data_IF_266965977152
#
_entry.id   IF_266965977152
#
_cell.length_a   1.000
_cell.length_b   1.000
_cell.length_c   1.000
_cell.angle_alpha   90.00
_cell.angle_beta   90.00
_cell.angle_gamma   90.00
#
_symmetry.space_group_name_H-M   'P 1'
#
loop_
_entity.id
_entity.type
_entity.pdbx_description
1 polymer ?
#
# COMPACT_ATOMS: atom_id res chain seq x y z
N UNK A 1 18.54 -12.62 -24.60
CA UNK A 1 19.78 -11.89 -23.68
C UNK A 1 19.30 -12.70 -21.84
N UNK A 2 19.56 -13.89 -21.79
CA UNK A 2 19.08 -13.81 -20.71
C UNK A 2 20.25 -13.56 -19.32
N UNK A 3 19.88 -12.44 -18.48
CA UNK A 3 20.66 -12.04 -17.28
C UNK A 3 20.38 -13.07 -16.65
N UNK A 4 21.46 -14.10 -16.44
CA UNK A 4 21.54 -14.82 -15.23
C UNK A 4 21.37 -14.12 -14.08
N UNK A 5 20.14 -15.19 -13.63
CA UNK A 5 19.13 -14.48 -11.75
C UNK A 5 20.42 -15.11 -11.08
N UNK A 6 20.91 -13.90 -10.49
CA UNK A 6 21.78 -14.37 -8.93
C UNK A 6 21.22 -15.00 -8.17
N UNK A 7 22.05 -16.23 -7.88
CA UNK A 7 21.99 -17.54 -7.39
C UNK A 7 20.92 -16.86 -5.97
N UNK A 8 19.85 -17.33 -5.46
CA UNK A 8 19.27 -17.64 -4.17
C UNK A 8 19.93 -18.34 -3.39
N UNK A 9 20.51 -17.88 -2.08
CA UNK A 9 20.82 -18.50 -1.01
C UNK A 9 19.94 -18.59 0.21
N UNK A 10 19.97 -19.09 1.32
CA UNK A 10 19.17 -19.28 2.24
C UNK A 10 19.02 -17.98 3.24
N UNK A 11 20.28 -16.86 3.00
CA UNK A 11 19.62 -16.00 3.61
C UNK A 11 18.51 -15.07 3.01
N UNK A 12 18.61 -15.33 1.52
CA UNK A 12 17.38 -14.75 0.86
C UNK A 12 15.54 -15.38 1.14
N UNK A 13 15.87 -17.11 1.24
CA UNK A 13 14.57 -17.74 1.60
C UNK A 13 14.36 -17.22 3.32
N UNK A 14 14.99 -16.65 3.92
CA UNK A 14 14.78 -16.75 5.55
C UNK A 14 14.47 -15.53 5.58
N UNK A 15 14.42 -14.36 4.48
CA UNK A 15 14.23 -12.83 4.59
C UNK A 15 13.17 -12.93 3.92
N UNK A 16 12.92 -13.80 2.79
CA UNK A 16 11.40 -14.07 2.13
C UNK A 16 10.70 -14.33 3.44
N UNK A 17 10.83 -15.62 4.17
CA UNK A 17 9.98 -16.39 5.21
C UNK A 17 9.30 -14.85 6.04
N UNK A 18 10.52 -14.15 6.63
CA UNK A 18 9.99 -13.32 7.63
C UNK A 18 9.46 -12.30 7.04
N UNK A 19 9.39 -11.60 6.06
CA UNK A 19 8.76 -10.84 5.53
C UNK A 19 6.83 -11.26 5.27
N UNK A 20 6.88 -13.00 4.71
CA UNK A 20 5.67 -13.36 4.48
C UNK A 20 4.45 -14.00 6.07
N UNK A 21 5.67 -13.66 6.88
CA UNK A 21 4.99 -13.87 7.96
C UNK A 21 4.54 -12.41 8.89
N UNK A 22 4.90 -11.43 8.30
CA UNK A 22 4.84 -10.10 9.32
C UNK A 22 3.42 -9.36 8.59
N UNK A 23 3.61 -9.81 6.78
CA UNK A 23 2.79 -9.05 6.06
C UNK A 23 3.22 -8.06 5.26
N UNK A 24 3.60 -7.24 6.36
CA UNK A 24 4.30 -5.73 6.07
C UNK A 24 5.14 -5.33 7.08
N UNK A 25 6.28 -5.43 6.72
CA UNK A 25 7.37 -4.72 7.61
C UNK A 25 8.15 -3.22 6.91
N UNK A 26 8.47 -2.69 7.71
CA UNK A 26 9.10 -1.02 7.81
C UNK A 26 10.28 -1.14 7.32
N UNK A 27 10.91 -0.62 6.38
CA UNK A 27 11.71 -0.38 5.72
C UNK A 27 13.41 -0.61 7.03
N UNK A 28 13.08 0.14 8.03
CA UNK A 28 14.19 0.34 9.17
C UNK A 28 14.22 -1.38 9.33
N UNK A 29 13.45 -2.02 10.01
CA UNK A 29 12.96 -3.33 10.06
C UNK A 29 13.64 -3.68 9.04
N UNK A 30 13.08 -4.06 7.78
CA UNK A 30 13.50 -4.92 6.85
C UNK A 30 15.27 -4.57 6.73
N UNK A 31 15.68 -3.52 6.81
CA UNK A 31 17.45 -3.33 6.80
C UNK A 31 17.99 -4.27 7.27
N UNK A 32 17.76 -4.19 8.96
CA UNK A 32 17.67 -5.05 10.53
C UNK A 32 17.66 -6.43 9.67
N UNK A 33 16.34 -6.78 9.26
CA UNK A 33 16.53 -8.12 8.92
C UNK A 33 17.23 -8.98 7.72
N UNK A 34 17.51 -7.92 6.96
CA UNK A 34 18.93 -7.69 5.69
C UNK A 34 19.94 -8.27 5.95
N UNK A 35 20.90 -7.46 7.01
CA UNK A 35 21.72 -7.66 7.98
C UNK A 35 21.67 -8.65 8.62
N UNK A 36 20.59 -9.19 9.78
CA UNK A 36 20.56 -10.37 10.34
C UNK A 36 20.59 -11.60 9.55
N UNK A 37 20.11 -11.66 8.45
CA UNK A 37 19.87 -13.08 7.63
C UNK A 37 21.48 -13.17 6.84
N UNK A 38 22.10 -11.94 6.42
CA UNK A 38 23.51 -11.98 5.60
C UNK A 38 24.60 -12.57 6.70
N UNK A 39 24.14 -12.46 7.52
CA UNK A 39 25.20 -12.56 8.92
C UNK A 39 24.94 -14.17 9.77
N UNK A 40 23.58 -13.97 9.21
CA UNK A 40 23.45 -15.92 10.16
C UNK A 40 23.19 -16.61 9.04
N UNK A 41 23.68 -16.70 7.97
CA UNK A 41 24.09 -17.68 6.75
C UNK A 41 25.25 -17.49 6.01
N UNK A 42 26.09 -16.47 6.66
CA UNK A 42 27.34 -15.99 6.61
C UNK A 42 28.07 -15.61 4.91
N UNK A 43 26.81 -14.90 4.52
CA UNK A 43 26.74 -14.07 2.85
C UNK A 43 27.37 -12.94 3.29
N UNK A 44 27.55 -11.90 2.15
CA UNK A 44 28.33 -10.39 2.30
C UNK A 44 27.30 -9.48 2.54
N UNK A 45 27.67 -8.85 3.48
CA UNK A 45 26.44 -7.93 4.14
C UNK A 45 27.34 -6.39 3.49
N UNK A 46 26.43 -5.63 2.96
CA UNK A 46 26.44 -3.88 3.10
C UNK A 46 25.14 -3.72 2.90
N UNK A 47 25.46 -2.24 3.51
CA UNK A 47 24.17 -1.76 4.11
C UNK A 47 23.26 -0.83 3.44
N UNK A 48 23.50 -0.84 2.25
CA UNK A 48 23.49 -0.04 0.98
C UNK A 48 22.66 -1.09 -0.27
N UNK A 49 23.35 -2.15 0.39
CA UNK A 49 22.41 -2.98 -1.09
C UNK A 49 21.37 -4.13 -0.61
N UNK A 50 20.40 -3.43 0.03
CA UNK A 50 18.76 -4.00 0.41
C UNK A 50 17.90 -4.37 -0.89
N UNK A 51 18.13 -3.38 -1.80
CA UNK A 51 17.31 -3.33 -2.95
C UNK A 51 18.05 -4.14 -4.29
N UNK A 52 19.55 -4.75 -3.93
CA UNK A 52 19.78 -5.68 -5.01
C UNK A 52 19.59 -6.57 -3.98
N UNK A 53 19.90 -7.39 -3.33
CA UNK A 53 18.99 -8.20 -2.41
C UNK A 53 18.09 -8.88 -2.93
N UNK A 54 16.63 -7.36 -2.63
CA UNK A 54 15.51 -7.52 -2.95
C UNK A 54 15.47 -8.10 -4.28
N UNK A 55 15.88 -8.02 -4.83
CA UNK A 55 15.84 -7.64 -6.67
C UNK A 55 16.68 -9.20 -7.43
N UNK A 56 17.35 -9.50 -6.34
CA UNK A 56 17.67 -11.26 -6.38
C UNK A 56 16.40 -11.58 -6.14
N UNK A 57 15.97 -11.45 -4.91
CA UNK A 57 14.74 -12.56 -4.45
C UNK A 57 13.35 -12.26 -5.65
N UNK A 58 13.17 -11.48 -6.22
CA UNK A 58 11.98 -10.82 -7.13
C UNK A 58 12.44 -11.62 -8.55
N UNK A 59 13.53 -12.33 -8.98
CA UNK A 59 14.11 -12.40 -9.98
C UNK A 59 13.47 -13.96 -9.81
N UNK A 60 13.17 -14.56 -8.57
CA UNK A 60 13.08 -16.43 -8.40
C UNK A 60 11.58 -16.01 -7.99
N UNK A 61 11.18 -14.91 -7.57
CA UNK A 61 9.45 -14.75 -7.41
C UNK A 61 8.45 -14.82 -8.36
N UNK A 62 8.93 -14.15 -9.55
CA UNK A 62 8.65 -13.56 -11.02
C UNK A 62 7.72 -14.84 -11.54
N UNK A 63 8.36 -16.11 -12.06
CA UNK A 63 7.69 -17.30 -12.22
C UNK A 63 6.75 -17.53 -11.53
N UNK A 64 6.12 -17.41 -10.57
CA UNK A 64 5.11 -17.98 -9.32
C UNK A 64 4.05 -16.01 -9.54
N UNK A 65 4.92 -15.20 -10.20
CA UNK A 65 3.40 -14.13 -10.42
C UNK A 65 3.54 -13.33 -9.01
N UNK A 66 4.90 -13.54 -8.34
CA UNK A 66 4.83 -13.10 -6.69
C UNK A 66 6.16 -11.81 -6.71
N UNK A 67 6.28 -10.93 -5.98
CA UNK A 67 7.10 -10.08 -6.03
C UNK A 67 6.89 -9.13 -4.60
N UNK A 68 8.43 -8.87 -3.76
CA UNK A 68 8.31 -8.08 -2.79
C UNK A 68 8.78 -6.39 -3.47
N UNK A 69 7.36 -5.78 -2.91
CA UNK A 69 7.77 -4.14 -3.57
C UNK A 69 7.58 -3.47 -2.44
N UNK A 70 8.36 -2.33 -3.00
CA UNK A 70 8.65 -1.57 -1.82
C UNK A 70 7.38 -0.12 -2.08
N UNK A 71 6.65 0.26 -0.83
CA UNK A 71 5.65 1.36 -1.06
C UNK A 71 6.08 2.04 0.11
N UNK A 72 5.44 3.62 -0.23
CA UNK A 72 5.58 4.18 1.30
C UNK A 72 3.99 4.96 1.36
N UNK A 73 4.32 5.06 2.83
CA UNK A 73 2.95 5.18 3.74
C UNK A 73 2.60 6.37 4.02
N UNK A 74 0.96 6.31 3.24
CA UNK A 74 1.06 7.71 2.88
C UNK A 74 0.61 8.88 4.01
N UNK A 75 0.77 8.51 5.26
CA UNK A 75 0.79 9.23 6.21
C UNK A 75 1.96 9.87 6.92
N UNK A 76 2.99 9.25 7.07
CA UNK A 76 4.53 9.80 7.51
C UNK A 76 5.62 9.40 6.35
N UNK A 77 5.16 8.90 5.17
CA UNK A 77 6.54 8.66 3.94
C UNK A 77 7.38 8.12 4.71
N UNK A 78 7.33 6.95 5.09
CA UNK A 78 8.10 5.75 5.48
C UNK A 78 7.93 4.87 4.43
N UNK A 79 9.16 4.55 4.13
CA UNK A 79 8.93 3.12 3.24
C UNK A 79 8.52 1.95 4.25
N UNK A 80 7.50 0.80 3.52
CA UNK A 80 7.60 -0.30 4.10
C UNK A 80 7.37 -1.73 2.82
N UNK A 81 7.72 -2.35 3.21
CA UNK A 81 7.90 -3.71 2.05
C UNK A 81 6.68 -4.83 2.58
N UNK A 82 5.91 -5.05 1.38
CA UNK A 82 5.41 -6.38 1.46
C UNK A 82 5.40 -7.08 0.27
N UNK A 83 5.22 -8.70 0.61
CA UNK A 83 5.28 -9.37 -0.55
C UNK A 83 3.82 -9.80 -1.40
N UNK A 84 3.92 -9.15 -2.48
CA UNK A 84 2.39 -8.86 -3.18
C UNK A 84 1.99 -10.07 -4.12
N UNK A 85 1.01 -10.67 -5.11
CA UNK A 85 0.85 -11.41 -5.88
C UNK A 85 0.51 -10.27 -7.08
N UNK A 86 1.01 -10.59 -8.51
CA UNK A 86 0.42 -9.87 -9.58
C UNK A 86 -0.16 -10.33 -10.30
N UNK A 87 -1.35 -11.65 -10.23
CA UNK A 87 -2.30 -12.04 -10.63
C UNK A 87 -3.24 -10.89 -10.44
N UNK A 88 -3.98 -10.55 -10.80
CA UNK A 88 -5.22 -9.37 -11.33
C UNK A 88 -6.43 -9.74 -10.44
N UNK A 89 -6.23 -10.94 -9.72
CA UNK A 89 -7.22 -11.28 -8.31
C UNK A 89 -6.60 -10.81 -6.88
N UNK A 90 -6.17 -9.80 -6.80
CA UNK A 90 -5.56 -9.43 -5.80
C UNK A 90 -6.34 -9.64 -4.01
N UNK A 91 -7.83 -9.40 -4.75
CA UNK A 91 -8.88 -10.26 -3.45
C UNK A 91 -8.48 -11.79 -3.16
N UNK A 92 -7.74 -12.21 -3.88
CA UNK A 92 -7.71 -13.79 -3.48
C UNK A 92 -6.78 -14.10 -2.23
N UNK A 93 -6.13 -13.23 -1.14
CA UNK A 93 -5.55 -13.46 -0.35
C UNK A 93 -6.18 -13.37 1.18
N UNK A 94 -7.08 -12.00 0.68
CA UNK A 94 -8.23 -11.86 1.89
C UNK A 94 -9.40 -12.71 1.81
N UNK A 95 -9.65 -13.34 0.34
CA UNK A 95 -10.90 -14.79 -0.03
C UNK A 95 -10.03 -15.66 0.78
N UNK A 96 -8.91 -16.09 1.38
CA UNK A 96 -8.70 -17.25 2.17
C UNK A 96 -9.34 -17.23 3.55
N UNK A 97 -8.95 -15.73 3.97
CA UNK A 97 -8.95 -15.61 5.77
C UNK A 97 -10.56 -14.71 6.05
N UNK A 98 -10.87 -14.54 5.09
CA UNK A 98 -12.92 -13.94 5.20
C UNK A 98 -13.85 -14.41 4.31
N UNK A 99 -14.73 -14.39 4.95
CA UNK A 99 -15.91 -14.61 4.54
C UNK A 99 -16.34 -14.01 3.26
N UNK A 100 -17.11 -14.43 2.33
CA UNK A 100 -17.63 -13.66 1.17
C UNK A 100 -18.56 -12.62 2.09
N UNK A 101 -19.46 -12.57 2.73
CA UNK A 101 -20.34 -11.24 3.38
C UNK A 101 -18.95 -10.34 3.86
N UNK A 102 -17.88 -10.67 4.60
CA UNK A 102 -16.93 -9.72 4.91
C UNK A 102 -16.08 -9.02 3.66
N UNK A 103 -15.30 -9.76 2.93
CA UNK A 103 -14.97 -9.22 1.78
C UNK A 103 -16.02 -8.24 0.71
N UNK A 104 -17.11 -8.80 0.82
CA UNK A 104 -18.37 -7.92 -0.09
C UNK A 104 -18.02 -5.93 1.00
N UNK A 105 -18.59 -6.16 2.19
CA UNK A 105 -17.95 -5.24 3.32
C UNK A 105 -16.56 -4.45 2.67
N UNK A 106 -15.94 -4.94 2.74
CA UNK A 106 -14.46 -4.58 2.80
C UNK A 106 -14.36 -4.09 1.23
N UNK A 107 -14.99 -5.04 0.23
CA UNK A 107 -15.02 -3.86 -1.15
C UNK A 107 -15.85 -3.11 -1.11
N UNK A 108 -17.25 -2.67 -0.31
CA UNK A 108 -17.81 -1.53 -0.24
C UNK A 108 -17.38 -0.26 0.58
N UNK A 109 -16.19 -0.76 1.62
CA UNK A 109 -15.23 0.32 2.44
C UNK A 109 -14.43 0.88 1.18
N UNK A 110 -13.95 -0.06 0.35
CA UNK A 110 -13.00 0.56 -0.21
C UNK A 110 -13.57 1.39 -1.59
N UNK A 111 -14.39 1.04 -1.65
CA UNK A 111 -15.35 2.04 -2.46
C UNK A 111 -15.68 3.67 -2.17
N UNK A 112 -15.82 3.72 -0.87
CA UNK A 112 -16.07 4.85 -0.25
C UNK A 112 -14.90 5.59 0.06
N UNK A 113 -13.78 4.81 0.28
CA UNK A 113 -12.52 5.62 0.37
C UNK A 113 -11.73 6.08 -1.12
N UNK A 114 -11.82 5.27 -2.01
CA UNK A 114 -11.55 5.51 -3.36
C UNK A 114 -11.97 6.55 -3.98
N UNK A 115 -13.74 6.96 -3.58
CA UNK A 115 -14.43 7.95 -4.04
C UNK A 115 -14.38 8.83 -3.54
N UNK A 116 -13.96 9.10 -2.02
CA UNK A 116 -13.87 10.34 -1.39
C UNK A 116 -12.67 11.01 -1.48
N UNK A 117 -13.11 12.22 -1.51
CA UNK A 117 -12.03 13.30 -1.97
C UNK A 117 -10.54 13.45 -1.39
N UNK A 118 -10.55 13.00 0.11
CA UNK A 118 -9.45 13.46 1.28
C UNK A 118 -9.22 11.79 1.58
N UNK A 119 -9.94 10.63 1.01
CA UNK A 119 -9.11 9.22 0.89
C UNK A 119 -9.39 8.59 2.26
N UNK A 120 -10.66 9.27 3.10
CA UNK A 120 -11.50 8.70 4.11
C UNK A 120 -12.67 8.15 3.90
N UNK A 121 -13.56 7.15 4.74
CA UNK A 121 -14.46 7.25 4.87
C UNK A 121 -15.06 6.91 6.79
N UNK A 122 -16.28 7.48 6.79
CA UNK A 122 -16.57 7.37 8.08
C UNK A 122 -17.39 6.35 8.72
N UNK A 123 -16.98 5.82 9.70
CA UNK A 123 -17.99 4.43 10.82
C UNK A 123 -19.14 4.79 9.99
N UNK A 124 -19.99 5.79 9.99
CA UNK A 124 -21.19 5.82 10.18
C UNK A 124 -21.46 5.55 8.68
N UNK A 125 -21.07 5.98 7.66
CA UNK A 125 -21.36 5.40 6.07
C UNK A 125 -21.13 4.13 6.00
N UNK A 126 -20.03 3.50 6.08
CA UNK A 126 -19.75 1.84 5.90
C UNK A 126 -21.03 1.47 6.77
N UNK A 127 -21.05 1.63 8.16
CA UNK A 127 -22.14 1.14 9.27
C UNK A 127 -23.33 0.92 8.04
N UNK A 128 -23.60 1.93 7.12
CA UNK A 128 -25.10 2.05 6.65
C UNK A 128 -24.60 1.08 5.24
N UNK A 129 -24.15 0.67 4.69
CA UNK A 129 -23.96 -0.16 3.80
C UNK A 129 -23.73 -1.18 4.29
N UNK A 130 -23.67 -1.97 5.18
CA UNK A 130 -23.72 -3.16 6.12
C UNK A 130 -25.19 -3.88 5.91
N UNK A 131 -26.15 -2.96 5.91
CA UNK A 131 -27.42 -3.40 5.53
C UNK A 131 -27.86 -3.45 4.39
N UNK A 132 -27.21 -2.76 3.37
CA UNK A 132 -27.38 -2.59 2.02
C UNK A 132 -25.98 -4.01 1.06
N UNK A 133 -26.00 -5.18 1.75
CA UNK A 133 -25.16 -6.09 1.35
C UNK A 133 -26.11 -6.89 0.48
N UNK A 134 -25.37 -7.07 -0.73
CA UNK A 134 -26.24 -8.24 -1.73
C UNK A 134 -26.29 -9.67 -1.24
N UNK A 135 -25.27 -9.97 -0.86
CA UNK A 135 -24.84 -11.26 -0.02
C UNK A 135 -25.91 -11.87 0.82
N UNK A 136 -25.86 -10.65 2.38
CA UNK A 136 -26.80 -11.21 3.49
C UNK A 136 -26.47 -9.83 3.84
N UNK A 137 -27.57 -9.28 4.64
CA UNK A 137 -27.41 -7.95 5.54
C UNK A 137 -26.91 -8.37 6.97
N UNK A 138 -26.12 -7.47 7.11
CA UNK A 138 -24.93 -7.83 8.14
C UNK A 138 -25.23 -6.78 9.42
N UNK A 139 -25.52 -7.25 10.37
CA UNK A 139 -26.17 -6.30 11.49
C UNK A 139 -24.99 -5.12 11.89
N UNK A 140 -25.06 -3.99 12.29
CA UNK A 140 -23.97 -2.93 12.12
C UNK A 140 -23.24 -3.10 13.32
N UNK A 141 -23.08 -3.59 14.73
CA UNK A 141 -22.73 -4.49 15.55
C UNK A 141 -21.25 -5.40 14.90
N UNK A 142 -21.72 -6.38 14.22
CA UNK A 142 -20.97 -7.23 13.53
C UNK A 142 -20.12 -6.44 12.32
N UNK A 143 -20.43 -5.70 11.38
CA UNK A 143 -19.84 -4.82 10.84
C UNK A 143 -18.69 -4.33 11.29
N UNK A 144 -19.21 -3.29 12.93
CA UNK A 144 -18.21 -2.77 13.63
C UNK A 144 -17.21 -3.98 14.04
N UNK A 145 -17.42 -5.27 13.96
CA UNK A 145 -16.44 -5.74 14.55
C UNK A 145 -15.20 -6.34 13.93
N UNK A 146 -16.25 -6.59 12.35
CA UNK A 146 -15.05 -6.68 11.21
C UNK A 146 -14.52 -5.52 10.76
N UNK A 147 -14.81 -4.38 10.83
CA UNK A 147 -13.73 -3.01 10.29
C UNK A 147 -12.87 -3.16 11.79
N UNK A 148 -13.10 -3.98 12.44
CA UNK A 148 -11.57 -3.84 13.78
C UNK A 148 -11.15 -4.42 13.08
N UNK A 149 -11.50 -5.52 13.24
CA UNK A 149 -10.53 -6.87 12.53
C UNK A 149 -9.56 -6.48 11.35
N UNK A 150 -10.40 -6.12 9.79
CA UNK A 150 -9.83 -5.05 8.86
C UNK A 150 -8.43 -4.34 9.42
N UNK A 151 -8.44 -3.07 10.57
CA UNK A 151 -7.71 -2.59 11.43
C UNK A 151 -6.31 -3.04 12.17
N UNK A 152 -6.81 -4.80 12.83
CA UNK A 152 -5.62 -5.33 13.59
C UNK A 152 -4.94 -6.28 12.27
N UNK A 153 -5.68 -6.61 11.17
CA UNK A 153 -4.70 -7.52 9.93
C UNK A 153 -4.39 -6.28 8.82
N UNK A 154 -4.32 -5.27 8.84
CA UNK A 154 -3.46 -3.71 8.66
C UNK A 154 -3.87 -3.76 7.28
N UNK A 155 -5.17 -4.13 6.75
CA UNK A 155 -5.85 -4.18 5.37
C UNK A 155 -6.57 -2.45 4.90
N UNK A 156 -7.30 -1.72 6.79
CA UNK A 156 -7.78 -0.85 7.14
C UNK A 156 -6.69 0.10 8.38
N UNK A 157 -6.98 1.77 8.42
CA UNK A 157 -6.45 2.39 9.06
C UNK A 157 -7.42 3.13 9.66
N UNK A 158 -7.36 3.14 11.01
CA UNK A 158 -8.78 3.98 11.71
C UNK A 158 -8.12 5.09 12.24
N UNK A 159 -8.50 6.28 12.19
CA UNK A 159 -8.88 7.25 12.85
C UNK A 159 -9.50 8.60 13.55
N UNK A 160 -9.72 8.31 14.27
CA UNK A 160 -11.17 9.37 14.71
C UNK A 160 -12.52 9.33 14.41
N UNK A 161 -13.13 7.95 14.08
CA UNK A 161 -14.02 6.95 13.45
C UNK A 161 -14.18 7.57 12.13
N UNK A 162 -13.25 7.84 11.16
CA UNK A 162 -12.99 7.68 9.89
C UNK A 162 -12.10 6.14 9.57
N UNK A 163 -12.49 5.98 8.50
CA UNK A 163 -11.34 4.78 7.81
C UNK A 163 -10.72 4.87 6.90
N UNK A 164 -9.40 4.47 6.34
CA UNK A 164 -8.57 4.64 5.17
C UNK A 164 -7.88 3.40 5.08
N UNK A 165 -7.20 3.34 3.62
CA UNK A 165 -6.48 1.60 3.34
C UNK A 165 -5.42 1.98 4.08
N UNK A 166 -4.85 0.90 4.63
CA UNK A 166 -3.50 0.49 5.20
C UNK A 166 -2.36 0.45 3.97
N UNK A 167 -1.13 1.02 4.53
CA UNK A 167 -0.15 1.13 3.10
C UNK A 167 -0.12 -0.20 2.92
N UNK A 168 -0.27 -1.69 3.40
CA UNK A 168 -0.01 -3.17 3.36
C UNK A 168 -1.30 -3.31 2.36
N UNK A 169 -2.53 -2.70 2.19
CA UNK A 169 -3.96 -2.71 1.36
C UNK A 169 -3.06 -1.94 0.02
N UNK A 170 -2.55 -1.00 -0.12
CA UNK A 170 -2.42 -0.08 -1.30
C UNK A 170 -1.15 -0.83 -1.56
N UNK A 171 -0.23 -1.18 -1.26
CA UNK A 171 0.80 -2.14 -1.86
C UNK A 171 0.29 -3.67 -2.46
N UNK A 172 -0.62 -4.47 -1.94
CA UNK A 172 -0.69 -5.39 -2.36
C UNK A 172 -2.41 -5.36 -3.09
N UNK A 173 -2.77 -3.94 -3.54
CA UNK A 173 -4.10 -4.07 -3.81
C UNK A 173 -3.83 -2.92 -5.30
N UNK A 174 -2.85 -2.30 -5.23
CA UNK A 174 -2.58 -1.18 -6.13
C UNK A 174 -2.62 -1.56 -7.91
N UNK A 175 -2.22 -2.76 -8.05
CA UNK A 175 -2.72 -3.19 -9.44
C UNK A 175 -4.20 -3.12 -9.69
N UNK A 176 -4.67 -4.14 -8.99
CA UNK A 176 -6.50 -4.26 -8.90
C UNK A 176 -7.17 -2.60 -8.92
N UNK A 177 -6.97 -2.04 -7.86
CA UNK A 177 -7.40 -0.45 -7.86
C UNK A 177 -6.85 0.88 -9.12
N UNK A 178 -5.93 0.14 -9.42
CA UNK A 178 -5.83 1.14 -10.93
C UNK A 178 -6.26 0.53 -12.19
N UNK A 179 -6.92 -0.63 -11.98
CA UNK A 179 -7.21 -1.43 -13.22
C UNK A 179 -9.05 -1.38 -13.03
N UNK A 180 -9.56 -1.55 -11.82
CA UNK A 180 -11.00 -1.40 -11.98
C UNK A 180 -11.53 0.42 -11.35
N UNK A 181 -10.81 1.13 -10.91
CA UNK A 181 -11.08 2.04 -10.36
C UNK A 181 -10.60 3.48 -11.53
N UNK A 182 -10.42 3.10 -13.00
CA UNK A 182 -9.89 4.00 -14.28
C UNK A 182 -9.91 5.67 -13.84
N UNK A 183 -11.36 5.84 -13.67
CA UNK A 183 -12.09 7.10 -14.01
C UNK A 183 -11.27 7.92 -12.63
N UNK A 184 -11.06 7.81 -11.38
CA UNK A 184 -10.86 8.45 -9.70
C UNK A 184 -9.23 7.54 -9.58
N UNK A 185 -9.05 6.48 -9.58
CA UNK A 185 -7.38 5.90 -9.28
C UNK A 185 -6.56 7.06 -9.89
N UNK A 186 -5.65 7.62 -9.24
CA UNK A 186 -4.47 8.31 -9.36
C UNK A 186 -3.53 8.30 -8.78
N UNK A 187 -2.48 8.53 -9.63
CA UNK A 187 -0.27 7.84 -9.51
C UNK A 187 -0.11 9.49 -8.70
N UNK A 188 0.42 9.61 -7.92
CA UNK A 188 1.44 10.59 -7.40
C UNK A 188 2.15 10.93 -8.43
N UNK A 189 2.54 12.36 -9.33
CA UNK A 189 3.43 13.11 -9.92
C UNK A 189 4.90 12.46 -9.95
N UNK A 190 4.98 12.35 -8.19
CA UNK A 190 6.78 12.36 -7.86
C UNK A 190 6.83 10.75 -7.56
N UNK A 191 6.63 9.92 -7.37
CA UNK A 191 6.80 8.52 -6.73
C UNK A 191 6.22 7.33 -7.87
N UNK A 192 5.19 7.84 -8.62
CA UNK A 192 3.94 7.31 -9.46
C UNK A 192 3.51 6.05 -9.34
N UNK A 193 3.19 5.67 -8.01
CA UNK A 193 2.42 5.16 -7.05
C UNK A 193 1.35 5.40 -6.70
N UNK A 194 0.40 4.81 -6.93
CA UNK A 194 -1.37 4.69 -6.37
C UNK A 194 -1.35 5.83 -5.35
N UNK A 195 -2.36 6.86 -5.66
CA UNK A 195 -2.05 7.65 -4.36
C UNK A 195 -3.89 7.68 -4.00
N UNK A 196 -4.12 7.29 -2.35
CA UNK A 196 -5.38 7.41 -1.95
C UNK A 196 -5.85 8.88 -1.05
N UNK A 197 -4.66 8.95 -0.50
CA UNK A 197 -4.80 10.34 -0.04
C UNK A 197 -3.75 11.35 -0.60
N UNK A 198 -4.19 12.35 -1.27
CA UNK A 198 -3.23 13.62 -1.71
C UNK A 198 -3.98 14.76 -1.76
N UNK A 199 -2.46 15.92 -2.03
CA UNK A 199 -3.09 16.92 -2.90
C UNK A 199 -3.08 17.24 -4.14
N UNK A 200 -4.27 17.88 -4.78
CA UNK A 200 -4.21 18.05 -6.82
C UNK A 200 -4.01 19.02 -6.65
N UNK A 201 -3.15 19.31 -8.05
CA UNK A 201 -3.15 20.80 -8.15
C UNK A 201 -4.49 21.25 -9.37
N UNK A 202 -4.79 22.66 -8.44
CA UNK A 202 -6.51 23.38 -9.11
C UNK A 202 -5.94 23.34 -10.68
N UNK A 203 -4.80 23.86 -10.96
CA UNK A 203 -5.21 24.20 -12.52
C UNK A 203 -4.79 22.95 -14.04
N UNK A 204 -4.42 21.74 -13.06
CA UNK A 204 -3.68 20.90 -14.24
C UNK A 204 -4.21 19.26 -13.91
N UNK A 205 -4.22 19.52 -12.30
CA UNK A 205 -4.97 18.14 -12.05
C UNK A 205 -4.15 16.98 -11.37
N UNK A 206 -3.05 17.30 -11.79
CA UNK A 206 -1.73 15.93 -11.26
C UNK A 206 -2.05 15.81 -9.17
N UNK A 207 -2.02 14.47 -8.76
CA UNK A 207 -2.09 14.03 -7.70
C UNK A 207 -0.24 13.89 -6.76
N UNK A 208 -0.27 14.93 -5.97
CA UNK A 208 0.81 14.30 -5.44
C UNK A 208 0.53 13.83 -4.13
N UNK A 209 0.97 12.69 -3.01
CA UNK A 209 1.02 12.33 -1.89
C UNK A 209 1.23 13.44 -1.24
N UNK A 210 0.32 13.57 0.77
CA UNK A 210 1.00 14.40 1.36
C UNK A 210 2.50 14.23 1.50
N UNK A 211 3.35 12.95 1.90
CA UNK A 211 4.47 13.28 2.39
C UNK A 211 5.51 13.65 1.07
N UNK A 212 4.88 13.15 -0.53
CA UNK A 212 5.72 13.73 -1.60
C UNK A 212 5.79 15.08 -1.50
N UNK A 213 4.52 15.91 -1.40
CA UNK A 213 4.35 17.38 -1.54
C UNK A 213 5.33 17.93 -0.80
N UNK A 214 5.61 17.64 0.62
CA UNK A 214 6.55 17.47 2.23
C UNK A 214 7.63 17.87 1.55
N UNK A 215 7.81 16.53 0.86
CA UNK A 215 9.68 16.57 0.67
C UNK A 215 9.79 17.54 -0.83
N UNK A 216 9.10 17.63 -1.66
CA UNK A 216 8.68 18.25 -2.84
C UNK A 216 9.46 19.78 -3.19
N UNK A 217 8.57 20.62 -1.98
CA UNK A 217 8.64 21.78 -1.53
C UNK A 217 9.52 22.24 -0.32
N UNK A 218 9.97 21.55 0.32
CA UNK A 218 11.05 21.73 1.09
C UNK A 218 11.72 22.84 0.91
N UNK A 219 11.69 23.63 1.97
CA UNK A 219 12.50 25.47 1.86
C UNK A 219 12.31 25.93 0.23
N UNK A 220 11.17 25.80 -0.25
CA UNK A 220 10.46 26.95 -1.20
C UNK A 220 9.50 27.68 -0.51
N UNK A 221 9.73 29.02 -1.05
CA UNK A 221 8.85 30.31 -0.32
C UNK A 221 7.71 30.06 -1.80
N UNK A 222 7.76 29.94 -2.73
CA UNK A 222 6.80 29.73 -3.58
C UNK A 222 6.89 28.38 -4.25
N UNK A 223 6.16 27.73 -3.71
CA UNK A 223 5.52 25.94 -3.87
C UNK A 223 5.02 26.01 -5.46
N UNK A 224 5.72 25.43 -6.69
CA UNK A 224 5.39 25.56 -8.22
C UNK A 224 5.06 24.18 -8.28
N UNK A 225 3.67 23.90 -8.82
CA UNK A 225 3.43 22.64 -9.55
C UNK A 225 4.49 22.46 -10.55
N UNK A 226 5.35 20.82 -10.20
CA UNK A 226 5.55 20.61 -10.78
C UNK A 226 6.01 19.92 -12.53
N UNK A 227 4.42 20.02 -12.95
CA UNK A 227 3.76 19.84 -13.88
C UNK A 227 3.54 21.10 -14.91
N UNK A 228 2.54 22.03 -14.58
CA UNK A 228 2.55 23.56 -15.16
C UNK A 228 3.03 24.50 -14.33
N UNK A 229 3.68 24.46 -13.38
CA UNK A 229 4.78 25.39 -12.99
C UNK A 229 3.81 27.12 -12.28
N UNK A 230 2.25 26.54 -12.10
CA UNK A 230 1.44 27.65 -11.16
C UNK A 230 1.57 27.42 -10.34
N UNK A 231 1.24 28.26 -8.98
CA UNK A 231 1.34 28.29 -7.67
C UNK A 231 1.05 26.84 -7.18
N UNK A 232 1.23 26.57 -6.23
CA UNK A 232 0.68 25.56 -5.00
C UNK A 232 -0.24 25.96 -4.07
N UNK A 233 -1.65 26.42 -4.40
CA UNK A 233 -2.38 26.76 -3.66
C UNK A 233 -3.08 25.92 -2.40
N UNK A 234 -2.37 24.57 -2.43
CA UNK A 234 -2.85 24.05 -1.03
C UNK A 234 -1.87 23.99 0.00
N UNK A 235 -2.34 24.05 1.25
CA UNK A 235 -1.07 23.95 2.75
C UNK A 235 -0.04 23.24 2.35
N UNK A 236 1.14 23.53 2.58
CA UNK A 236 2.00 22.38 2.19
C UNK A 236 2.40 22.04 3.46
N UNK A 237 1.95 20.81 4.32
CA UNK A 237 1.90 20.47 5.66
C UNK A 237 3.67 20.20 6.11
#
# INVERSE_FOLDING_TARGET
NSVMAARMTDAHRRFLQVLMSNGITEGSEARKLHQHCCETDKVYYAHDKLDDFISTINSHLQPLFMQIRKGLSEDDGRAHYAVVNLVETEVTKMASDYTELELELFRKTMDLIILSENGFASSTDILNLADQLKTKKMKKKEAEQVLKVFVEDKWLSEKNGEYTLHTRCIIEMEQYILSNYQDVARKCHICHSLTIQSQVCESCGIAMHLPCVRKYFRGQTEPRCPKCNEFWSCDTP
#
